data_IF_337410416800
#
_entry.id   IF_337410416800
#
_cell.length_a   1.000
_cell.length_b   1.000
_cell.length_c   1.000
_cell.angle_alpha   90.00
_cell.angle_beta   90.00
_cell.angle_gamma   90.00
#
_symmetry.space_group_name_H-M   'P 1'
#
loop_
_entity.id
_entity.type
_entity.pdbx_description
1 polymer ?
#
# COMPACT_ATOMS: atom_id res chain seq x y z
N UNK A 1 5.34 -17.39 -13.25
CA UNK A 1 5.42 -17.45 -14.48
C UNK A 1 5.89 -19.57 -14.84
N UNK A 2 5.29 -19.99 -13.81
CA UNK A 2 5.52 -21.44 -12.86
C UNK A 2 4.14 -21.85 -13.87
N UNK A 3 3.01 -21.30 -13.92
CA UNK A 3 1.71 -21.88 -13.85
C UNK A 3 1.14 -21.59 -15.21
N UNK A 4 1.34 -20.71 -16.11
CA UNK A 4 1.32 -19.77 -17.41
C UNK A 4 1.42 -21.24 -18.53
N UNK A 5 3.26 -21.77 -18.31
CA UNK A 5 3.53 -22.69 -19.35
C UNK A 5 3.15 -24.28 -19.63
N UNK A 6 2.66 -24.61 -18.16
CA UNK A 6 1.50 -25.45 -17.61
C UNK A 6 0.49 -25.70 -18.04
N UNK A 7 -0.32 -24.53 -17.80
CA UNK A 7 -1.86 -24.19 -18.54
C UNK A 7 -1.85 -24.50 -19.92
N UNK A 8 -0.72 -23.65 -20.51
CA UNK A 8 -0.52 -23.98 -21.80
C UNK A 8 -0.03 -25.42 -22.51
N UNK A 9 0.62 -26.18 -21.83
CA UNK A 9 1.15 -27.76 -22.27
C UNK A 9 0.29 -28.62 -21.70
N UNK A 10 -1.21 -28.05 -21.01
CA UNK A 10 -2.33 -28.66 -20.35
C UNK A 10 -3.38 -28.73 -21.70
N UNK A 11 -3.39 -27.46 -22.09
CA UNK A 11 -4.43 -27.30 -23.28
C UNK A 11 -4.13 -27.92 -24.45
N UNK A 12 -2.58 -28.01 -24.78
CA UNK A 12 -2.25 -28.31 -25.67
C UNK A 12 -2.61 -29.87 -25.84
N UNK A 13 -2.22 -30.74 -24.56
CA UNK A 13 -2.17 -32.01 -24.04
C UNK A 13 -4.04 -32.14 -24.37
N UNK A 14 -4.97 -31.37 -23.92
CA UNK A 14 -6.24 -31.96 -24.55
C UNK A 14 -7.10 -31.44 -25.86
N UNK A 15 -6.09 -30.58 -26.66
CA UNK A 15 -6.62 -30.51 -27.75
C UNK A 15 -6.06 -31.77 -29.09
N UNK A 16 -4.59 -32.10 -28.32
CA UNK A 16 -4.17 -33.31 -28.94
C UNK A 16 -5.40 -34.60 -28.61
N UNK A 17 -5.87 -34.98 -27.61
CA UNK A 17 -6.78 -35.79 -27.07
C UNK A 17 -8.20 -36.00 -27.67
N UNK A 18 -8.46 -34.36 -28.44
CA UNK A 18 -9.57 -34.06 -29.55
C UNK A 18 -9.98 -35.64 -30.61
N UNK A 19 -9.10 -35.37 -31.36
CA UNK A 19 -9.28 -36.48 -32.49
C UNK A 19 -8.82 -38.04 -32.02
N UNK A 20 -8.47 -38.65 -30.96
CA UNK A 20 -8.01 -39.71 -30.19
C UNK A 20 -9.87 -40.00 -29.70
N UNK A 21 -10.79 -38.75 -28.99
CA UNK A 21 -11.67 -39.22 -28.23
C UNK A 21 -12.81 -39.32 -30.07
N UNK A 22 -12.32 -39.02 -30.76
CA UNK A 22 -13.36 -38.96 -32.24
C UNK A 22 -13.55 -40.31 -32.65
N UNK A 23 -12.42 -40.92 -32.20
CA UNK A 23 -12.14 -42.36 -32.58
C UNK A 23 -13.14 -43.57 -31.71
N UNK A 24 -13.67 -43.16 -30.58
CA UNK A 24 -14.25 -43.73 -29.93
C UNK A 24 -15.49 -44.39 -30.73
N UNK A 25 -15.88 -45.99 -30.62
CA UNK A 25 -16.68 -46.19 -31.56
C UNK A 25 -18.09 -46.07 -30.71
N UNK A 26 -18.27 -46.26 -29.35
CA UNK A 26 -19.91 -46.17 -28.61
C UNK A 26 -20.32 -44.39 -28.53
N UNK A 27 -21.18 -43.90 -29.55
CA UNK A 27 -21.59 -43.07 -29.59
C UNK A 27 -21.70 -42.44 -28.25
N UNK A 28 -22.42 -42.74 -27.34
CA UNK A 28 -22.47 -42.09 -26.48
C UNK A 28 -21.67 -42.08 -25.06
N UNK A 29 -20.69 -42.91 -25.23
CA UNK A 29 -19.13 -42.64 -24.56
C UNK A 29 -18.33 -41.67 -25.30
N UNK A 30 -18.44 -41.79 -26.83
CA UNK A 30 -18.06 -40.81 -26.95
C UNK A 30 -18.11 -39.04 -27.31
N UNK A 31 -19.65 -38.54 -27.26
CA UNK A 31 -20.15 -37.51 -26.47
C UNK A 31 -19.88 -37.28 -25.45
N UNK A 32 -20.03 -37.96 -24.27
CA UNK A 32 -19.72 -37.95 -23.39
C UNK A 32 -18.21 -37.43 -23.02
N UNK A 33 -17.29 -38.07 -23.51
CA UNK A 33 -15.73 -37.60 -23.24
C UNK A 33 -14.95 -36.42 -24.15
N UNK A 34 -16.00 -36.19 -25.55
CA UNK A 34 -16.23 -35.15 -25.87
C UNK A 34 -16.64 -33.92 -25.38
N UNK A 35 -17.47 -33.56 -24.74
CA UNK A 35 -18.03 -32.47 -23.89
C UNK A 35 -16.87 -32.28 -22.89
N UNK A 36 -16.85 -33.52 -22.22
CA UNK A 36 -15.77 -33.27 -20.72
C UNK A 36 -14.36 -32.58 -21.52
N UNK A 37 -13.76 -33.53 -22.61
CA UNK A 37 -12.52 -32.21 -23.08
C UNK A 37 -12.73 -30.90 -23.65
N UNK A 38 -14.10 -30.66 -23.98
CA UNK A 38 -14.51 -28.82 -24.33
C UNK A 38 -14.17 -28.19 -23.31
N UNK A 39 -15.31 -28.87 -22.29
CA UNK A 39 -15.40 -27.91 -21.01
C UNK A 39 -14.31 -27.93 -19.94
N UNK A 40 -12.97 -28.62 -20.40
CA UNK A 40 -11.75 -28.88 -19.49
C UNK A 40 -10.95 -27.69 -20.29
N UNK A 41 -11.15 -27.58 -21.94
CA UNK A 41 -10.24 -26.63 -22.49
C UNK A 41 -10.98 -25.09 -22.64
N UNK A 42 -12.62 -25.50 -22.16
CA UNK A 42 -12.90 -24.02 -21.72
C UNK A 42 -12.40 -23.28 -20.27
N UNK A 43 -12.49 -24.51 -19.34
CA UNK A 43 -11.96 -23.99 -18.50
C UNK A 43 -10.56 -23.34 -18.01
N UNK A 44 -9.35 -23.95 -18.89
CA UNK A 44 -8.51 -23.96 -18.83
C UNK A 44 -8.19 -22.12 -19.49
N UNK A 45 -8.95 -21.97 -20.55
CA UNK A 45 -8.58 -20.86 -21.51
C UNK A 45 -9.35 -19.84 -20.44
N UNK A 46 -10.46 -19.99 -19.64
CA UNK A 46 -10.79 -18.92 -18.54
C UNK A 46 -9.48 -18.41 -17.63
N UNK A 47 -9.13 -19.77 -16.74
CA UNK A 47 -8.28 -19.71 -15.49
C UNK A 47 -6.99 -18.85 -16.52
N UNK A 48 -6.44 -19.43 -17.46
CA UNK A 48 -5.20 -18.47 -18.28
C UNK A 48 -6.05 -16.82 -18.43
N UNK A 49 -6.51 -16.45 -18.55
CA UNK A 49 -7.35 -15.70 -18.63
C UNK A 49 -7.44 -14.58 -17.30
N UNK A 50 -7.82 -15.58 -16.50
CA UNK A 50 -7.64 -14.79 -14.86
C UNK A 50 -6.37 -14.42 -14.31
N UNK A 51 -5.58 -15.03 -14.54
CA UNK A 51 -4.07 -15.26 -14.63
C UNK A 51 -3.34 -14.02 -15.37
N UNK A 52 -3.92 -13.87 -16.51
CA UNK A 52 -2.94 -12.50 -17.07
C UNK A 52 -3.71 -11.21 -16.61
N UNK A 53 -4.98 -11.36 -16.09
CA UNK A 53 -5.96 -9.97 -15.49
C UNK A 53 -5.28 -9.74 -14.29
N UNK A 54 -4.93 -10.70 -13.13
CA UNK A 54 -4.44 -10.67 -11.84
C UNK A 54 -2.84 -9.94 -12.05
N UNK A 55 -1.92 -10.04 -13.34
CA UNK A 55 -0.85 -9.39 -13.30
C UNK A 55 -1.12 -8.11 -13.84
N UNK A 56 -2.20 -7.54 -14.25
CA UNK A 56 -2.79 -5.87 -14.45
C UNK A 56 -2.47 -5.47 -13.17
N UNK A 57 -1.52 -4.74 -13.03
CA UNK A 57 -1.28 -4.08 -11.46
C UNK A 57 -2.46 -3.03 -11.45
N UNK A 58 -3.92 -3.67 -10.78
CA UNK A 58 -4.39 -3.21 -9.95
C UNK A 58 -4.63 -1.10 -9.27
N UNK A 59 -5.26 -0.93 -9.84
CA UNK A 59 -3.89 0.27 -9.26
C UNK A 59 -3.96 1.23 -8.40
N UNK A 60 -3.29 1.70 -7.58
CA UNK A 60 -3.31 1.73 -5.87
C UNK A 60 -4.43 2.80 -5.69
N UNK A 61 -5.58 2.47 -4.86
CA UNK A 61 -6.28 3.47 -4.64
C UNK A 61 -5.94 4.60 -3.85
N UNK A 62 -4.71 4.81 -3.63
CA UNK A 62 -3.77 6.02 -3.04
C UNK A 62 -2.98 6.72 -3.91
N UNK A 63 -3.60 8.25 -4.06
CA UNK A 63 -3.40 8.80 -5.13
C UNK A 63 -2.04 9.33 -4.21
N UNK A 64 -0.42 9.28 -4.65
CA UNK A 64 0.46 10.18 -4.21
C UNK A 64 0.70 11.60 -4.37
N UNK A 65 0.67 12.61 -3.59
CA UNK A 65 0.64 13.94 -4.02
C UNK A 65 1.99 14.73 -3.73
N UNK A 66 2.21 15.36 -4.35
CA UNK A 66 3.59 15.99 -4.06
C UNK A 66 3.59 17.06 -3.19
N UNK A 67 2.47 17.51 -2.94
CA UNK A 67 2.11 18.62 -1.73
C UNK A 67 1.62 18.10 -0.59
N UNK A 68 1.87 18.45 0.48
CA UNK A 68 1.39 18.27 2.11
C UNK A 68 0.18 18.57 1.84
N UNK A 69 -1.22 17.57 1.95
CA UNK A 69 -3.11 18.43 2.06
C UNK A 69 -3.00 19.21 3.41
N UNK A 70 -1.84 19.73 4.56
CA UNK A 70 -2.42 20.71 5.55
C UNK A 70 -0.70 21.31 4.61
N UNK A 71 -1.38 23.08 4.99
CA UNK A 71 -0.40 24.21 4.98
C UNK A 71 0.32 23.68 6.55
N UNK A 72 1.51 23.08 6.76
CA UNK A 72 1.87 23.20 7.95
C UNK A 72 2.56 24.79 8.22
N UNK A 73 2.24 25.55 8.37
CA UNK A 73 2.93 27.06 8.80
C UNK A 73 4.14 26.61 9.80
N UNK A 74 5.38 26.47 9.49
CA UNK A 74 6.31 26.83 10.25
C UNK A 74 6.52 27.67 11.41
N UNK A 75 5.43 27.61 12.27
CA UNK A 75 5.38 28.51 13.46
C UNK A 75 7.22 28.39 14.14
N UNK A 76 7.37 29.69 13.53
CA UNK A 76 8.79 29.60 13.79
C UNK A 76 8.83 29.35 15.38
N UNK A 77 8.88 28.35 16.05
CA UNK A 77 9.65 28.29 17.61
C UNK A 77 10.72 29.12 18.11
N UNK A 78 10.09 30.23 18.04
CA UNK A 78 11.44 31.47 18.76
C UNK A 78 11.21 30.70 19.66
N UNK A 79 12.51 30.04 20.48
CA UNK A 79 13.12 29.90 21.15
C UNK A 79 13.42 31.10 21.88
N UNK A 80 11.87 31.66 23.26
CA UNK A 80 12.08 32.19 24.27
C UNK A 80 13.36 32.56 24.72
N UNK A 81 14.47 33.35 24.83
CA UNK A 81 15.62 32.61 25.14
C UNK A 81 15.26 32.82 26.88
N UNK A 82 16.10 31.61 27.47
CA UNK A 82 15.39 31.29 28.55
C UNK A 82 16.47 32.78 29.41
N UNK A 83 15.31 33.89 29.97
CA UNK A 83 16.37 35.12 30.54
C UNK A 83 16.83 34.64 32.15
N UNK A 84 17.86 34.99 32.61
CA UNK A 84 18.43 34.40 33.86
C UNK A 84 17.19 35.27 34.86
N UNK A 85 16.82 34.37 35.72
CA UNK A 85 15.33 35.33 36.23
C UNK A 85 16.59 35.67 37.32
N UNK A 86 17.81 35.57 37.87
CA UNK A 86 18.69 35.54 38.84
C UNK A 86 18.98 37.18 38.84
N UNK A 87 18.39 38.07 37.63
CA UNK A 87 18.16 39.90 37.61
C UNK A 87 17.29 40.82 37.42
N UNK A 88 16.88 41.60 38.31
CA UNK A 88 16.21 42.56 38.50
C UNK A 88 16.09 43.49 37.00
N UNK A 89 14.86 42.99 36.18
CA UNK A 89 14.75 44.32 34.95
C UNK A 89 15.26 45.99 35.25
N UNK A 90 14.75 46.27 36.23
CA UNK A 90 14.46 47.82 36.51
C UNK A 90 16.02 48.54 36.80
N UNK A 91 16.94 47.57 37.95
CA UNK A 91 17.99 48.32 38.33
C UNK A 91 19.15 47.57 38.31
N UNK A 92 19.03 46.11 37.62
CA UNK A 92 20.20 45.13 36.96
C UNK A 92 20.68 44.49 38.52
N UNK A 93 20.20 44.66 39.75
CA UNK A 93 20.77 43.87 40.66
C UNK A 93 20.12 42.58 40.75
N UNK A 94 21.58 41.93 41.49
CA UNK A 94 20.79 40.46 41.48
C UNK A 94 19.81 40.19 42.36
N UNK A 95 18.64 39.63 42.09
CA UNK A 95 17.74 39.20 42.69
C UNK A 95 17.99 37.35 43.56
N UNK A 96 17.52 38.02 44.69
CA UNK A 96 17.35 36.34 45.70
C UNK A 96 16.31 35.67 45.41
N UNK A 97 16.68 34.43 44.94
CA UNK A 97 15.25 33.66 44.73
C UNK A 97 13.87 32.98 45.62
N UNK A 98 13.99 33.99 46.73
CA UNK A 98 13.00 33.71 47.38
C UNK A 98 12.29 34.77 47.80
N UNK A 99 12.63 35.79 47.11
CA UNK A 99 11.92 37.07 47.27
C UNK A 99 10.64 37.27 46.18
N UNK A 100 9.95 37.73 45.98
CA UNK A 100 8.78 37.56 44.37
C UNK A 100 9.00 39.33 44.12
N UNK A 101 9.82 40.63 44.58
CA UNK A 101 10.17 41.78 44.56
C UNK A 101 11.81 41.84 44.90
N UNK A 102 12.24 42.94 44.21
CA UNK A 102 13.55 43.31 44.04
C UNK A 102 14.12 44.30 45.49
N UNK A 103 14.73 44.11 46.11
CA UNK A 103 15.25 44.71 47.62
C UNK A 103 16.08 45.62 46.96
N UNK A 104 16.56 46.34 46.23
CA UNK A 104 17.32 47.35 45.61
C UNK A 104 16.08 48.35 45.05
N UNK A 105 15.28 48.27 44.39
CA UNK A 105 14.61 49.17 43.63
C UNK A 105 13.13 48.76 43.98
N UNK A 106 12.36 48.00 44.75
CA UNK A 106 11.28 47.54 45.25
C UNK A 106 10.05 46.96 44.06
N UNK A 107 10.76 47.18 43.00
CA UNK A 107 10.19 46.42 41.68
C UNK A 107 9.66 45.20 41.71
N UNK A 108 8.66 44.28 41.53
CA UNK A 108 7.89 43.35 41.77
C UNK A 108 8.66 42.63 40.60
N UNK A 109 8.84 41.22 40.47
CA UNK A 109 9.59 40.46 39.12
C UNK A 109 8.14 40.05 38.63
#
# INVERSE_FOLDING_TARGET
>A
MVDEEGIEQFQRWLQARLPMAEQIEDPAERNRTLQQIESAIQLAIQYGMLLSEADEEVPSPFVERDTPVRVVEDASVTSNNAYDESVCRNCEADLSGDLDFCPACGEFR
#
